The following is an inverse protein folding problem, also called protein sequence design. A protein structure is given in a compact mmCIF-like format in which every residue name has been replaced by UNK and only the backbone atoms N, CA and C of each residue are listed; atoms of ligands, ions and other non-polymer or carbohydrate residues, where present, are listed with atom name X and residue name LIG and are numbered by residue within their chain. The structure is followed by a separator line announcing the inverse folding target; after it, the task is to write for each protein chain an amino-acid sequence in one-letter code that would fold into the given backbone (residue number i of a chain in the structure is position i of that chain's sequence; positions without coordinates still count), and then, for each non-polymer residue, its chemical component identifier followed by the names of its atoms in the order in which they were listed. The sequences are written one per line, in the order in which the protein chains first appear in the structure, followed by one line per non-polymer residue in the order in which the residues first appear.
data_IF_114992508514
#
_entry.id   IF_114992508514
#
_cell.length_a   1.000
_cell.length_b   1.000
_cell.length_c   1.000
_cell.angle_alpha   90.00
_cell.angle_beta   90.00
_cell.angle_gamma   90.00
#
_symmetry.space_group_name_H-M   'P 1'
#
loop_
_entity.id
_entity.type
_entity.pdbx_description
1 polymer ?
#
# COMPACT_ATOMS: atom_id res chain seq x y z
N UNK A 1 -19.68 13.30 15.54
CA UNK A 1 -19.35 12.42 14.62
C UNK A 1 -18.13 11.82 14.94
N UNK A 2 -18.26 10.09 15.40
CA UNK A 2 -17.00 9.30 15.38
C UNK A 2 -16.72 9.26 14.75
N UNK A 3 -14.64 8.81 14.18
CA UNK A 3 -14.54 8.19 12.82
C UNK A 3 -14.81 6.78 12.67
N UNK A 4 -14.97 6.43 11.64
CA UNK A 4 -15.44 5.32 11.34
C UNK A 4 -14.44 4.45 10.27
N UNK A 5 -13.71 3.43 10.78
CA UNK A 5 -12.41 2.38 10.24
C UNK A 5 -13.03 1.99 8.48
N UNK A 6 -14.24 1.53 8.73
CA UNK A 6 -14.89 0.84 7.42
C UNK A 6 -14.58 2.12 6.28
N UNK A 7 -14.79 2.90 6.61
CA UNK A 7 -14.33 4.22 5.12
C UNK A 7 -12.57 4.26 4.65
N UNK A 8 -12.31 3.44 5.53
CA UNK A 8 -10.55 3.42 4.75
C UNK A 8 -10.60 2.75 3.18
N UNK A 9 -9.68 2.96 2.19
CA UNK A 9 -9.63 2.46 1.08
C UNK A 9 -8.64 2.50 0.92
N UNK A 10 -7.78 1.69 -0.45
CA UNK A 10 -6.63 2.00 -0.66
C UNK A 10 -6.70 1.98 -2.47
N UNK A 11 -6.01 2.84 -2.95
CA UNK A 11 -6.42 3.68 -4.38
C UNK A 11 -4.65 3.22 -4.83
N UNK A 12 -4.44 3.12 -6.09
CA UNK A 12 -5.38 1.87 -7.04
C UNK A 12 -4.75 0.59 -6.44
N UNK A 13 -6.52 0.03 -6.74
CA UNK A 13 -6.79 -1.65 -6.21
C UNK A 13 -7.10 -2.07 -7.87
N UNK A 14 -7.07 -2.79 -8.28
CA UNK A 14 -5.56 -3.21 -8.91
C UNK A 14 -5.20 -2.46 -9.13
N UNK A 15 -3.24 -2.40 -8.08
CA UNK A 15 -2.44 -1.43 -8.97
C UNK A 15 -1.82 -2.33 -10.38
N UNK A 16 -1.63 -1.59 -11.31
CA UNK A 16 -1.25 -1.81 -12.34
C UNK A 16 0.30 -0.82 -12.34
N UNK A 17 1.72 -1.72 -12.41
CA UNK A 17 2.62 -0.57 -12.89
C UNK A 17 3.03 -0.42 -14.24
N UNK A 18 2.20 0.25 -14.92
CA UNK A 18 2.44 0.25 -16.46
C UNK A 18 2.49 1.63 -16.94
N UNK A 19 3.88 1.22 -17.87
CA UNK A 19 4.68 2.27 -19.19
C UNK A 19 5.30 1.61 -19.79
N UNK A 20 5.66 1.49 -20.90
CA UNK A 20 6.96 0.96 -21.51
C UNK A 20 7.27 2.20 -22.28
N UNK A 21 7.10 3.53 -21.70
CA UNK A 21 7.38 4.51 -22.34
C UNK A 21 7.51 5.42 -21.07
N UNK A 22 7.43 4.96 -20.02
CA UNK A 22 7.28 5.94 -18.84
C UNK A 22 9.11 5.98 -18.41
N UNK A 23 9.40 7.72 -18.83
CA UNK A 23 10.58 8.06 -18.13
C UNK A 23 10.97 8.06 -16.53
N UNK A 24 9.88 7.80 -15.60
CA UNK A 24 10.31 7.69 -14.48
C UNK A 24 9.91 6.52 -13.60
N UNK A 25 10.39 5.23 -13.81
CA UNK A 25 10.01 4.06 -13.14
C UNK A 25 9.90 4.23 -11.27
N UNK A 26 10.10 5.42 -10.69
CA UNK A 26 9.86 5.70 -9.43
C UNK A 26 8.20 6.41 -9.03
N UNK A 27 7.58 6.17 -9.54
CA UNK A 27 6.18 6.59 -9.29
C UNK A 27 5.28 5.31 -9.04
N UNK A 28 5.82 4.17 -8.17
CA UNK A 28 5.14 2.74 -8.04
C UNK A 28 4.40 3.15 -7.09
N UNK A 29 3.26 3.71 -6.69
CA UNK A 29 2.72 3.84 -5.49
C UNK A 29 0.71 3.76 -5.33
N UNK A 30 0.98 3.29 -4.11
CA UNK A 30 -0.81 2.90 -3.78
C UNK A 30 -0.46 3.79 -2.34
N UNK A 31 -2.44 4.06 -2.35
CA UNK A 31 -2.47 5.24 -1.14
C UNK A 31 -3.25 4.80 -0.33
N UNK A 32 -3.47 4.72 0.90
CA UNK A 32 -4.54 4.26 2.03
C UNK A 32 -5.18 6.05 2.34
N UNK A 33 -6.46 5.80 2.41
CA UNK A 33 -7.31 7.46 2.39
C UNK A 33 -8.15 6.65 3.35
N UNK A 34 -8.77 8.23 4.05
CA UNK A 34 -9.91 8.06 4.73
C UNK A 34 -9.02 7.49 6.34
N UNK A 35 -7.85 7.66 6.12
CA UNK A 35 -7.24 7.38 7.98
C UNK A 35 -7.73 8.06 8.85
N UNK A 36 -7.32 8.20 10.09
CA UNK A 36 -7.84 9.33 10.97
C UNK A 36 -6.67 10.37 11.26
N UNK A 37 -7.25 11.52 11.04
CA UNK A 37 -6.78 12.93 11.04
C UNK A 37 -6.03 13.19 12.62
N UNK A 38 -6.61 12.42 13.85
CA UNK A 38 -6.25 13.06 15.07
C UNK A 38 -5.44 11.39 15.48
N UNK A 39 -4.76 10.99 15.97
CA UNK A 39 -4.41 9.18 16.87
C UNK A 39 -3.35 8.90 15.51
N UNK A 40 -2.72 8.12 16.18
CA UNK A 40 -2.31 6.71 15.50
C UNK A 40 -2.83 6.03 14.68
N UNK A 41 -2.44 5.81 13.60
CA UNK A 41 -2.40 4.18 12.51
C UNK A 41 -1.82 3.45 12.01
N UNK A 42 -1.42 2.29 12.35
CA UNK A 42 -0.52 1.04 11.75
C UNK A 42 -1.00 0.39 10.44
N UNK A 43 -0.38 0.53 9.36
CA UNK A 43 -1.01 -0.24 8.16
C UNK A 43 0.58 -1.60 8.00
N UNK A 44 -0.05 -2.73 8.42
CA UNK A 44 0.73 -4.19 7.54
C UNK A 44 0.51 -4.60 6.43
N UNK A 45 1.62 -4.75 5.89
CA UNK A 45 0.95 -5.16 4.78
C UNK A 45 1.84 -6.99 4.55
N UNK A 46 0.99 -7.53 4.23
CA UNK A 46 1.04 -8.87 3.87
C UNK A 46 1.07 -9.23 2.53
N UNK A 47 2.05 -10.79 2.41
CA UNK A 47 1.67 -11.31 1.04
C UNK A 47 0.80 -12.13 1.40
N UNK A 48 -0.12 -13.11 0.28
CA UNK A 48 -1.05 -14.39 0.76
C UNK A 48 -0.58 -15.16 1.89
N UNK A 49 0.38 -15.50 1.51
CA UNK A 49 0.97 -16.47 2.58
C UNK A 49 1.42 -16.24 3.81
N UNK A 50 0.98 -14.59 4.27
CA UNK A 50 1.24 -14.34 5.58
C UNK A 50 2.36 -13.42 5.87
N UNK A 51 3.25 -13.41 4.94
CA UNK A 51 4.81 -12.89 5.43
C UNK A 51 4.58 -11.68 5.54
N UNK A 52 5.11 -10.92 6.23
CA UNK A 52 5.01 -9.37 6.76
C UNK A 52 6.44 -8.66 5.41
N UNK A 53 5.34 -7.92 4.57
CA UNK A 53 6.31 -7.10 3.82
C UNK A 53 6.78 -5.47 3.86
N UNK A 54 6.02 -4.70 4.55
CA UNK A 54 6.34 -3.49 4.68
C UNK A 54 5.29 -3.16 5.71
N UNK A 55 5.57 -2.07 6.96
CA UNK A 55 5.28 -1.56 7.63
C UNK A 55 4.92 0.38 7.59
N UNK A 56 3.51 0.52 7.72
CA UNK A 56 3.81 2.09 7.59
C UNK A 56 2.77 2.82 8.68
N UNK A 57 3.49 3.52 9.52
CA UNK A 57 2.97 4.39 10.30
C UNK A 57 2.58 6.12 9.75
N UNK A 58 1.62 5.81 10.38
CA UNK A 58 0.56 7.10 9.89
C UNK A 58 0.45 8.31 11.04
N UNK A 59 1.37 9.18 11.65
CA UNK A 59 0.79 10.12 12.85
C UNK A 59 0.78 11.34 12.24
N UNK A 60 0.66 11.89 11.29
CA UNK A 60 0.67 13.15 10.57
C UNK A 60 -0.42 13.79 11.10
N UNK A 61 -0.82 14.76 12.16
CA UNK A 61 -2.52 15.37 12.47
C UNK A 61 -2.22 16.43 11.21
N UNK A 62 -3.89 15.72 11.02
CA UNK A 62 -4.63 16.65 10.03
C UNK A 62 -4.54 15.72 8.36
N UNK A 63 -3.67 14.76 8.32
CA UNK A 63 -3.63 13.90 6.97
C UNK A 63 -4.49 12.91 6.93
N UNK A 64 -4.85 12.58 6.24
CA UNK A 64 -5.87 11.43 5.90
C UNK A 64 -5.31 10.33 4.81
N UNK A 65 -3.89 10.42 4.71
CA UNK A 65 -3.16 9.58 3.91
C UNK A 65 -2.43 9.03 4.13
N UNK A 66 -2.04 8.06 3.58
CA UNK A 66 -0.29 7.00 3.91
C UNK A 66 -0.08 6.48 2.53
N UNK A 67 0.87 6.09 2.09
CA UNK A 67 1.54 6.07 0.80
C UNK A 67 2.23 4.65 0.92
N UNK A 68 2.30 3.61 0.39
CA UNK A 68 3.33 2.60 -0.17
C UNK A 68 3.77 2.67 -1.61
N UNK A 69 5.45 2.75 -1.37
CA UNK A 69 5.59 2.82 -2.69
C UNK A 69 6.11 1.78 -3.13
N UNK A 70 5.20 0.32 -3.27
CA UNK A 70 5.56 -0.78 -3.89
C UNK A 70 6.59 -1.51 -3.22
N UNK A 71 7.18 -1.51 -2.19
CA UNK A 71 8.60 -1.85 -1.76
C UNK A 71 8.28 -2.71 -0.73
N UNK A 72 9.15 -3.41 -0.70
CA UNK A 72 9.49 -4.22 1.15
C UNK A 72 10.51 -3.49 2.08
N UNK A 73 10.40 -3.91 3.54
CA UNK A 73 11.01 -3.50 3.98
C UNK A 73 12.77 -3.45 3.91
N UNK A 74 12.95 -4.08 2.91
CA UNK A 74 14.20 -4.14 2.15
C UNK A 74 14.71 -2.95 1.37
N UNK A 75 13.75 -2.18 0.67
CA UNK A 75 13.52 -1.09 0.03
C UNK A 75 13.81 -1.77 -1.95
N UNK A 76 13.42 -2.99 -1.66
CA UNK A 76 13.27 -4.27 -2.97
C UNK A 76 11.55 -3.95 -3.51
N UNK A 77 11.69 -3.68 -4.61
CA UNK A 77 10.27 -3.74 -5.65
C UNK A 77 9.37 -4.99 -5.07
N UNK A 78 7.91 -4.85 -4.71
CA UNK A 78 7.09 -6.34 -4.58
C UNK A 78 6.69 -7.08 -5.70
N UNK A 79 6.86 -8.30 -5.90
CA UNK A 79 6.30 -9.14 -6.90
C UNK A 79 4.93 -8.48 -7.84
N UNK A 80 4.50 -8.76 -8.55
CA UNK A 80 2.90 -9.11 -8.90
C UNK A 80 1.85 -10.14 -7.90
N UNK A 81 1.08 -9.74 -7.51
CA UNK A 81 0.25 -11.18 -6.27
C UNK A 81 -0.45 -10.01 -5.44
N UNK A 82 -1.33 -11.09 -5.08
CA UNK A 82 -2.25 -10.13 -3.61
C UNK A 82 -1.66 -9.97 -2.48
N UNK A 83 -1.70 -8.88 -1.98
CA UNK A 83 -1.40 -8.51 -0.52
C UNK A 83 -2.85 -8.48 0.73
N UNK A 84 -2.40 -8.30 1.81
CA UNK A 84 -3.43 -7.86 2.50
C UNK A 84 -3.02 -6.62 3.50
N UNK A 85 -3.89 -5.83 3.73
CA UNK A 85 -3.15 -4.91 4.44
C UNK A 85 -3.84 -4.77 5.95
N UNK A 86 -3.90 -5.06 6.97
CA UNK A 86 -4.18 -4.62 8.60
C UNK A 86 -4.01 -3.38 8.73
N UNK A 87 -5.47 -2.50 8.71
CA UNK A 87 -4.71 -1.31 9.52
C UNK A 87 -5.43 -1.02 10.69
N UNK A 88 -4.87 -0.55 11.62
CA UNK A 88 -5.09 -0.75 13.00
C UNK A 88 -4.97 0.89 13.54
N UNK A 89 -6.40 1.43 13.93
CA UNK A 89 -6.34 2.29 14.30
C UNK A 89 -6.81 2.87 16.11
N UNK A 90 -7.07 3.73 16.48
CA UNK A 90 -7.48 3.77 18.04
C UNK A 90 -9.14 3.74 17.93
N UNK A 91 -9.83 3.55 16.72
CA UNK A 91 -11.03 3.89 16.71
C UNK A 91 -11.37 2.20 16.09
N UNK A 92 -10.80 1.19 15.99
CA UNK A 92 -10.82 -0.52 15.68
C UNK A 92 -10.15 -0.54 14.06
N UNK A 93 -10.18 -1.52 13.64
CA UNK A 93 -9.27 -2.31 12.67
C UNK A 93 -9.96 -2.59 11.19
N UNK A 94 -8.95 -2.08 10.24
CA UNK A 94 -9.98 -2.37 9.12
C UNK A 94 -8.91 -3.15 8.25
N UNK A 95 -9.31 -4.93 7.56
CA UNK A 95 -8.72 -5.23 6.25
C UNK A 95 -8.96 -4.94 4.86
N UNK A 96 -8.29 -5.07 4.26
CA UNK A 96 -8.09 -4.13 3.11
C UNK A 96 -7.39 -5.61 2.15
N UNK A 97 -7.84 -6.16 0.86
CA UNK A 97 -7.20 -6.93 -0.04
C UNK A 97 -6.76 -6.10 -1.46
N UNK A 98 -5.54 -5.92 -1.83
CA UNK A 98 -5.26 -5.58 -2.96
C UNK A 98 -4.49 -6.25 -3.77
N UNK A 99 -4.30 -6.55 -5.45
CA UNK A 99 -4.04 -6.69 -6.33
C UNK A 99 -2.46 -5.72 -6.50
N UNK A 100 -1.37 -6.58 -7.24
CA UNK A 100 -0.14 -5.94 -7.50
C UNK A 100 0.22 -6.46 -8.96
N UNK A 101 0.31 -5.64 -9.88
CA UNK A 101 0.48 -6.07 -11.13
C UNK A 101 1.88 -5.58 -11.87
N UNK A 102 2.94 -5.99 -11.49
CA UNK A 102 3.96 -5.46 -12.25
C UNK A 102 4.25 -5.58 -13.31
N UNK A 103 5.00 -4.98 -14.26
CA UNK A 103 5.05 -5.18 -15.95
C UNK A 103 6.18 -6.37 -16.13
N UNK A 104 6.21 -7.32 -17.36
CA UNK A 104 7.68 -7.93 -17.18
C UNK A 104 8.77 -7.29 -17.28
N UNK A 105 9.31 -8.18 -16.70
CA UNK A 105 11.12 -7.53 -16.82
C UNK A 105 11.26 -8.61 -17.77
N UNK A 106 11.47 -8.03 -19.10
CA UNK A 106 12.17 -8.65 -20.25
C UNK A 106 13.86 -8.26 -19.43
N UNK A 107 14.68 -9.16 -19.22
CA UNK A 107 15.77 -9.46 -19.75
C UNK A 107 16.44 -8.95 -21.13
N UNK A 108 16.76 -8.16 -22.09
CA UNK A 108 17.14 -7.89 -23.15
C UNK A 108 18.89 -8.96 -22.98
N UNK A 109 18.89 -10.04 -23.38
CA UNK A 109 20.36 -10.83 -23.65
C UNK A 109 20.67 -10.64 -25.07
N UNK A 110 21.61 -9.61 -25.13
CA UNK A 110 22.42 -9.29 -26.25
C UNK A 110 22.62 -10.21 -26.84
#
# INVERSE_FOLDING_TARGET
NLYDPDRIKVWPNPYYGYNPEERDALDRRVMFTHLPEEGPATIRIFALDGTLVRVLHHNDAGSQHATWDMKNDFELPVASGMYVAHVETNFGDKILKLAVIQPEQRLDVY
#
